data_IF_941479776519
#
_entry.id   IF_941479776519
#
_cell.length_a   1.000
_cell.length_b   1.000
_cell.length_c   1.000
_cell.angle_alpha   90.00
_cell.angle_beta   90.00
_cell.angle_gamma   90.00
#
_symmetry.space_group_name_H-M   'P 1'
#
loop_
_entity.id
_entity.type
_entity.pdbx_description
1 polymer ?
#
# COMPACT_ATOMS: atom_id res chain seq x y z
N UNK A 1 -20.32 2.02 15.61
CA UNK A 1 -19.46 2.56 14.76
C UNK A 1 -18.40 2.67 14.65
N UNK A 2 -17.22 2.77 13.75
CA UNK A 2 -15.77 2.59 13.76
C UNK A 2 -15.79 3.85 12.73
N UNK A 3 -14.52 4.74 13.02
CA UNK A 3 -13.77 5.66 12.70
C UNK A 3 -12.60 5.11 11.26
N UNK A 4 -13.15 5.43 9.61
CA UNK A 4 -12.01 4.33 8.81
C UNK A 4 -10.59 5.21 9.38
N UNK A 5 -9.56 4.38 8.75
CA UNK A 5 -7.86 4.91 9.18
C UNK A 5 -7.74 5.65 7.64
N UNK A 6 -6.75 6.26 7.24
CA UNK A 6 -6.45 6.74 6.27
C UNK A 6 -4.91 6.99 6.29
N UNK A 7 -4.16 6.69 5.14
CA UNK A 7 -3.03 6.81 5.12
C UNK A 7 -2.39 7.56 3.49
N UNK A 8 -1.69 8.58 3.50
CA UNK A 8 -0.83 8.64 1.76
C UNK A 8 0.66 8.58 2.54
N UNK A 9 0.82 8.56 0.95
CA UNK A 9 2.60 8.73 0.90
C UNK A 9 2.55 9.44 -0.32
N UNK A 10 3.58 10.27 -0.13
CA UNK A 10 4.02 11.48 -1.28
C UNK A 10 5.37 10.84 -1.85
N UNK A 11 5.57 10.71 -2.93
CA UNK A 11 6.71 10.41 -4.03
C UNK A 11 7.00 11.28 -5.23
N UNK A 12 8.30 11.44 -5.28
CA UNK A 12 8.89 12.63 -5.63
C UNK A 12 9.49 12.24 -6.74
N UNK A 13 10.20 11.17 -7.23
CA UNK A 13 10.93 10.52 -8.19
C UNK A 13 11.13 9.11 -8.10
N UNK A 14 11.37 8.65 -9.18
CA UNK A 14 11.09 8.78 -10.64
C UNK A 14 9.33 9.00 -10.65
N UNK A 15 9.15 9.91 -11.72
CA UNK A 15 7.41 9.53 -12.36
C UNK A 15 7.13 8.33 -12.53
N UNK A 16 6.42 8.10 -12.53
CA UNK A 16 5.36 6.67 -13.15
C UNK A 16 4.03 6.82 -13.72
N UNK A 17 3.37 5.66 -14.18
CA UNK A 17 2.57 5.78 -14.97
C UNK A 17 1.21 5.69 -14.29
N UNK A 18 0.33 6.99 -13.74
CA UNK A 18 -0.50 6.99 -12.98
C UNK A 18 -1.60 5.79 -13.10
N UNK A 19 -2.04 5.74 -14.40
CA UNK A 19 -2.92 4.55 -15.00
C UNK A 19 -2.64 3.50 -14.25
N UNK A 20 -1.62 2.61 -14.56
CA UNK A 20 -0.89 1.24 -14.21
C UNK A 20 -0.84 1.52 -12.87
N UNK A 21 -0.32 2.14 -12.09
CA UNK A 21 -0.54 2.61 -10.46
C UNK A 21 -1.61 2.36 -10.29
N UNK A 22 -2.37 2.79 -10.31
CA UNK A 22 -3.87 2.67 -10.22
C UNK A 22 -4.66 1.54 -10.41
N UNK A 23 -4.12 0.42 -11.57
CA UNK A 23 -4.72 -0.54 -12.05
C UNK A 23 -4.18 -1.62 -10.26
N UNK A 24 -2.52 -1.67 -10.60
CA UNK A 24 -2.36 -2.26 -9.14
C UNK A 24 -2.50 -2.04 -8.24
N UNK A 25 -2.65 -0.97 -7.66
CA UNK A 25 -3.34 -0.28 -6.74
C UNK A 25 -4.47 -1.02 -6.42
N UNK A 26 -5.64 -1.11 -7.38
CA UNK A 26 -6.57 -1.86 -7.51
C UNK A 26 -6.86 -3.18 -6.94
N UNK A 27 -5.66 -3.79 -6.88
CA UNK A 27 -5.69 -5.25 -6.31
C UNK A 27 -5.74 -5.37 -4.95
N UNK A 28 -5.46 -4.50 -4.14
CA UNK A 28 -5.42 -4.14 -2.84
C UNK A 28 -6.66 -3.89 -1.89
N UNK A 29 -7.70 -3.76 -2.90
CA UNK A 29 -9.29 -3.76 -2.48
C UNK A 29 -9.92 -4.44 -2.27
N UNK A 30 -10.72 -4.78 -1.32
CA UNK A 30 -11.46 -4.94 -0.36
C UNK A 30 -11.20 -5.93 0.95
N UNK A 31 -11.56 -6.91 0.79
CA UNK A 31 -11.27 -8.10 2.10
C UNK A 31 -10.03 -9.07 2.28
N UNK A 32 -8.74 -8.51 2.82
CA UNK A 32 -7.44 -9.06 2.72
C UNK A 32 -6.60 -9.80 3.75
N UNK A 33 -5.49 -10.67 3.71
CA UNK A 33 -4.56 -11.20 4.64
C UNK A 33 -4.18 -10.62 4.11
N UNK A 34 -3.26 -9.61 4.43
CA UNK A 34 -2.05 -8.52 4.60
C UNK A 34 -0.45 -9.21 4.94
N UNK A 35 -0.94 -10.29 5.39
CA UNK A 35 0.46 -10.72 6.46
C UNK A 35 1.88 -10.81 5.77
N UNK A 36 1.85 -10.72 4.21
CA UNK A 36 3.06 -10.35 3.98
C UNK A 36 3.45 -9.06 3.31
N UNK A 37 2.95 -7.98 3.92
CA UNK A 37 2.79 -6.18 3.79
C UNK A 37 2.80 -5.97 5.55
N UNK A 38 3.28 -6.94 6.25
CA UNK A 38 3.09 -6.06 7.76
C UNK A 38 4.56 -6.32 8.15
N UNK A 39 5.67 -5.50 8.22
CA UNK A 39 6.52 -5.72 9.48
C UNK A 39 6.93 -5.89 10.28
N UNK A 40 7.97 -7.63 10.75
CA UNK A 40 7.35 -8.40 11.39
C UNK A 40 7.98 -7.65 12.78
N UNK A 41 7.56 -7.97 13.79
CA UNK A 41 7.39 -7.67 15.53
C UNK A 41 6.90 -6.40 15.68
N UNK A 42 5.89 -6.93 14.67
CA UNK A 42 4.46 -5.96 15.13
C UNK A 42 3.20 -6.74 16.77
N UNK A 43 2.56 -6.55 16.65
CA UNK A 43 1.34 -6.49 18.27
C UNK A 43 0.56 -7.30 17.41
N UNK A 44 0.23 -7.13 15.95
CA UNK A 44 -1.35 -7.61 15.27
C UNK A 44 -1.39 -9.07 15.54
N UNK A 45 -3.04 -8.92 16.28
CA UNK A 45 -3.27 -9.95 16.53
C UNK A 45 -3.68 -11.11 14.96
N UNK A 46 -4.06 -10.22 14.12
CA UNK A 46 -4.69 -10.73 12.88
C UNK A 46 -3.97 -10.00 11.78
N UNK A 47 -3.58 -10.23 10.56
CA UNK A 47 -3.41 -9.70 9.46
C UNK A 47 -4.50 -9.30 8.40
N UNK A 48 -5.97 -9.99 8.54
CA UNK A 48 -6.87 -9.70 7.86
C UNK A 48 -7.02 -8.11 8.42
N UNK A 49 -7.27 -7.30 6.55
CA UNK A 49 -7.75 -5.51 6.59
C UNK A 49 -8.95 -5.84 5.51
N UNK A 50 -10.01 -4.94 5.61
CA UNK A 50 -10.53 -4.68 4.55
C UNK A 50 -10.33 -3.45 4.45
N UNK A 51 -9.69 -2.73 2.85
CA UNK A 51 -9.21 -1.65 2.22
C UNK A 51 -10.26 -1.38 1.50
N UNK A 52 -10.41 0.10 1.60
CA UNK A 52 -12.09 0.42 1.36
C UNK A 52 -11.15 1.71 -0.55
N UNK A 53 -10.17 2.01 -0.26
CA UNK A 53 -9.29 2.47 -1.17
C UNK A 53 -8.26 2.82 -1.20
N UNK A 54 -7.49 2.27 -2.64
CA UNK A 54 -6.24 2.25 -2.81
C UNK A 54 -5.80 3.19 -4.06
N UNK A 55 -5.61 3.99 -3.91
CA UNK A 55 -5.25 4.76 -5.40
C UNK A 55 -4.15 6.00 -5.64
N UNK A 56 -3.78 6.37 -6.38
CA UNK A 56 -2.74 7.18 -6.83
C UNK A 56 -3.41 8.17 -8.19
N UNK A 57 -2.39 9.67 -7.39
CA UNK A 57 -3.01 10.73 -7.98
C UNK A 57 -1.96 11.60 -8.19
N UNK A 58 -1.79 12.67 -8.99
CA UNK A 58 -0.51 13.49 -9.21
C UNK A 58 -1.15 15.04 -8.66
N UNK A 59 -0.25 15.45 -7.69
CA UNK A 59 -0.51 16.87 -7.14
C UNK A 59 1.02 17.75 -7.29
N UNK A 60 0.78 18.63 -8.26
CA UNK A 60 1.82 19.57 -8.56
C UNK A 60 3.59 18.29 -8.87
N UNK A 61 4.66 18.16 -8.65
CA UNK A 61 5.87 17.42 -8.95
C UNK A 61 5.53 16.61 -8.32
N UNK A 62 4.38 15.80 -7.23
CA UNK A 62 4.53 14.72 -6.36
C UNK A 62 3.71 13.98 -7.07
N UNK A 63 4.04 12.59 -6.52
CA UNK A 63 2.79 11.38 -6.63
C UNK A 63 2.47 10.78 -5.63
N UNK A 64 0.99 11.20 -5.24
CA UNK A 64 0.41 10.72 -4.14
C UNK A 64 -0.62 9.36 -3.80
N UNK A 65 0.06 8.71 -3.35
CA UNK A 65 -0.77 7.33 -2.96
C UNK A 65 -1.45 7.68 -1.77
N UNK A 66 -2.58 7.16 -2.06
CA UNK A 66 -3.92 7.28 -0.82
C UNK A 66 -4.69 6.04 -0.79
N UNK A 67 -4.44 5.42 0.79
CA UNK A 67 -5.22 4.96 1.23
C UNK A 67 -6.11 5.04 2.21
N UNK A 68 -7.47 4.26 2.19
CA UNK A 68 -8.64 4.16 3.55
C UNK A 68 -8.81 2.50 3.61
N UNK A 69 -8.83 2.43 5.15
CA UNK A 69 -9.26 1.16 5.51
C UNK A 69 -9.79 0.98 6.91
N UNK A 70 -9.95 -0.09 7.43
CA UNK A 70 -10.10 -0.29 8.63
C UNK A 70 -9.47 0.00 9.70
N UNK A 71 -8.02 -0.52 8.93
CA UNK A 71 -6.96 -0.58 10.18
C UNK A 71 -5.55 -0.90 9.19
N UNK A 72 -4.13 -0.39 9.74
CA UNK A 72 -3.21 -0.47 8.85
C UNK A 72 -2.33 -2.08 9.72
N UNK A 73 -1.61 -2.39 8.89
CA UNK A 73 -0.68 -3.60 9.80
C UNK A 73 0.48 -2.32 9.78
N UNK A 74 1.50 -2.95 11.00
CA UNK A 74 2.95 -1.75 10.71
C UNK A 74 3.74 -2.39 9.27
N UNK A 75 4.04 -1.25 9.01
CA UNK A 75 4.99 -1.11 7.64
C UNK A 75 3.66 -1.40 6.71
N UNK A 76 2.53 -1.45 6.35
CA UNK A 76 1.84 -1.75 5.59
C UNK A 76 1.81 -1.01 4.30
N UNK A 77 1.66 0.43 4.44
CA UNK A 77 1.41 1.33 3.41
C UNK A 77 3.37 1.04 2.76
N UNK A 78 3.99 1.50 3.75
CA UNK A 78 5.63 1.63 3.03
C UNK A 78 5.74 0.35 2.39
N UNK A 79 5.69 -0.96 2.36
CA UNK A 79 5.46 -2.14 1.82
C UNK A 79 4.34 -2.04 0.30
N UNK A 80 3.44 -1.75 0.85
CA UNK A 80 2.30 -1.64 -0.52
C UNK A 80 3.10 -0.58 -1.26
N UNK A 81 3.68 0.64 -1.37
CA UNK A 81 3.66 1.30 -2.00
C UNK A 81 5.31 0.87 -2.42
N UNK A 82 5.84 0.36 -1.98
CA UNK A 82 7.54 0.01 -2.29
C UNK A 82 6.94 -1.10 -3.29
N UNK A 83 6.20 -1.86 -3.30
CA UNK A 83 5.72 -2.86 -4.36
C UNK A 83 5.06 -2.97 -5.38
N UNK A 84 4.13 -1.70 -5.45
CA UNK A 84 3.30 -1.36 -6.62
C UNK A 84 4.88 -0.19 -7.47
N UNK A 85 5.94 0.36 -6.76
CA UNK A 85 6.80 1.03 -7.45
C UNK A 85 7.91 -0.06 -8.10
N UNK A 86 8.16 -1.02 -7.69
CA UNK A 86 9.22 -2.15 -7.86
C UNK A 86 8.50 -2.77 -9.49
N UNK A 87 7.19 -2.88 -9.00
CA UNK A 87 6.33 -3.55 -10.71
C UNK A 87 6.25 -2.52 -11.75
N UNK A 88 6.28 -1.27 -11.25
CA UNK A 88 5.99 0.15 -12.50
C UNK A 88 7.77 0.08 -12.80
N UNK A 89 8.81 -0.51 -12.08
CA UNK A 89 10.05 0.02 -12.43
C UNK A 89 10.58 -1.32 -13.29
N UNK A 90 9.71 -2.62 -13.12
CA UNK A 90 10.08 -4.04 -13.81
C UNK A 90 11.11 -4.98 -13.48
N UNK A 91 10.65 -4.37 -12.08
CA UNK A 91 11.65 -5.29 -10.85
C UNK A 91 10.88 -5.98 -10.23
N UNK A 92 9.65 -6.41 -10.73
CA UNK A 92 8.76 -7.46 -9.89
C UNK A 92 7.62 -7.14 -10.80
N UNK A 93 7.21 -8.74 -11.36
CA UNK A 93 6.07 -8.54 -12.12
C UNK A 93 4.82 -8.64 -11.82
N UNK A 94 3.59 -8.24 -12.33
CA UNK A 94 2.34 -8.21 -12.01
C UNK A 94 1.75 -9.30 -11.02
N UNK A 95 2.08 -10.83 -11.73
CA UNK A 95 1.97 -11.56 -10.56
C UNK A 95 2.24 -12.14 -9.60
N UNK A 96 3.09 -11.32 -9.45
CA UNK A 96 3.81 -11.68 -8.43
C UNK A 96 3.54 -10.65 -7.30
N UNK A 97 3.38 -9.36 -7.83
CA UNK A 97 2.44 -8.24 -6.50
C UNK A 97 0.91 -9.60 -6.17
N UNK A 98 0.41 -9.60 -7.05
CA UNK A 98 -1.02 -10.76 -6.85
C UNK A 98 -0.82 -11.57 -5.44
N UNK A 99 0.35 -12.25 -6.26
CA UNK A 99 0.58 -13.54 -5.17
C UNK A 99 0.90 -13.59 -3.86
N UNK A 100 1.63 -12.10 -3.89
CA UNK A 100 1.70 -11.54 -2.56
C UNK A 100 0.29 -11.15 -1.77
N UNK A 101 -0.32 -10.29 -1.96
CA UNK A 101 -1.69 -9.60 -1.73
C UNK A 101 -2.49 -11.24 -1.58
N UNK A 102 -2.18 -11.92 -2.11
CA UNK A 102 -3.28 -12.87 -1.57
C UNK A 102 -2.62 -13.81 -0.99
N UNK A 103 -1.67 -13.62 -0.13
CA UNK A 103 -0.42 -14.38 0.98
C UNK A 103 -0.57 -15.57 0.32
N UNK A 104 0.17 -15.81 -0.67
CA UNK A 104 0.56 -17.06 -1.10
C UNK A 104 2.27 -17.37 -1.15
N UNK A 105 2.65 -15.72 -1.09
CA UNK A 105 4.54 -15.48 -1.41
C UNK A 105 4.74 -14.47 -1.01
N UNK A 106 6.29 -14.14 -0.68
CA UNK A 106 6.37 -12.98 -0.61
C UNK A 106 7.22 -12.64 -1.48
N UNK A 107 7.38 -11.72 -2.02
CA UNK A 107 8.38 -11.13 -3.33
C UNK A 107 8.70 -9.54 -2.92
N UNK A 108 8.28 -8.91 -2.62
CA UNK A 108 8.98 -7.56 -1.97
C UNK A 108 9.58 -7.36 -0.05
N UNK A 109 10.06 -7.50 0.23
CA UNK A 109 10.80 -7.44 1.75
C UNK A 109 10.95 -6.03 1.65
N UNK A 110 11.07 -4.83 1.17
CA UNK A 110 11.47 -3.54 1.34
C UNK A 110 10.50 -2.81 1.57
N UNK A 111 10.14 -1.45 2.56
CA UNK A 111 9.77 -0.48 2.42
C UNK A 111 10.19 0.64 2.10
N UNK A 112 9.08 1.64 1.34
CA UNK A 112 9.33 3.05 1.01
C UNK A 112 10.26 4.22 2.29
N UNK A 113 10.67 5.01 2.08
CA UNK A 113 11.15 5.38 3.26
C UNK A 113 10.10 6.34 4.02
N UNK A 114 10.64 6.20 4.89
CA UNK A 114 9.28 6.48 6.08
C UNK A 114 8.70 8.37 5.97
N UNK A 115 10.05 8.96 5.35
CA UNK A 115 9.44 10.57 5.59
C UNK A 115 8.38 10.74 4.21
N UNK A 116 7.95 10.14 3.20
CA UNK A 116 6.48 9.95 2.79
C UNK A 116 5.36 9.71 2.96
N UNK A 117 5.41 9.67 4.76
CA UNK A 117 4.36 8.66 5.49
C UNK A 117 3.69 9.73 5.72
N UNK A 118 1.96 9.79 5.66
CA UNK A 118 1.19 10.42 6.94
C UNK A 118 0.43 9.65 7.05
N UNK A 119 -0.35 9.34 8.19
CA UNK A 119 -1.38 8.77 8.47
C UNK A 119 -1.98 9.64 9.20
N UNK A 120 -3.72 9.35 9.36
CA UNK A 120 -4.60 10.18 9.92
C UNK A 120 -6.06 8.88 10.43
N UNK A 121 -6.41 9.93 11.12
CA UNK A 121 -8.05 8.58 11.45
C UNK A 121 -8.69 9.77 11.48
N UNK A 122 -10.23 9.41 10.23
CA UNK A 122 -10.98 10.36 10.49
C UNK A 122 -12.13 10.01 11.49
N UNK A 123 -12.77 11.16 12.25
CA UNK A 123 -13.41 10.83 13.24
C UNK A 123 -14.96 12.09 12.87
N UNK A 124 -15.77 11.34 12.59
CA UNK A 124 -17.43 11.87 12.48
C UNK A 124 -17.95 11.61 13.75
#
# INVERSE_FOLDING_TARGET
SYSPFMASYVHFYPKFDLGKANELLGFFVGKKDLKFFCKSGGDNKTTLREIFIARAYAYKDFSIFHFKANGFLRGQIRLSVASVLKVLEGKMSEKELKEQIEAKKQYNHFLAPPNGLYLSRICY
#
